data_IF_524316287333
#
_entry.id   IF_524316287333
#
_cell.length_a   1.000
_cell.length_b   1.000
_cell.length_c   1.000
_cell.angle_alpha   90.00
_cell.angle_beta   90.00
_cell.angle_gamma   90.00
#
_symmetry.space_group_name_H-M   'P 1'
#
loop_
_entity.id
_entity.type
_entity.pdbx_description
1 polymer ?
#
# COMPACT_ATOMS: atom_id res chain seq x y z
N UNK A 1 -10.91 14.59 31.18
CA UNK A 1 -11.60 15.13 30.01
C UNK A 1 -10.70 15.13 28.79
N UNK A 2 -11.10 14.28 27.65
CA UNK A 2 -10.33 14.04 26.45
C UNK A 2 -10.23 15.25 25.34
N UNK A 3 -9.57 15.12 24.57
CA UNK A 3 -9.55 16.41 23.46
C UNK A 3 -10.91 16.12 22.70
N UNK A 4 -11.59 17.11 22.38
CA UNK A 4 -12.86 16.86 21.88
C UNK A 4 -12.57 18.18 20.18
N UNK A 5 -13.09 17.21 19.08
CA UNK A 5 -12.78 18.45 17.69
C UNK A 5 -14.03 19.14 18.17
N UNK A 6 -13.51 20.59 18.01
CA UNK A 6 -14.45 21.92 18.09
C UNK A 6 -15.55 22.12 16.79
N UNK A 7 -15.49 21.45 15.69
CA UNK A 7 -15.88 21.62 14.73
C UNK A 7 -15.58 20.57 13.81
N UNK A 8 -17.19 19.78 12.65
CA UNK A 8 -16.63 19.17 11.32
C UNK A 8 -15.42 19.66 10.47
N UNK A 9 -14.13 19.38 10.71
CA UNK A 9 -13.33 19.86 9.18
C UNK A 9 -14.25 19.87 8.03
N UNK A 10 -13.60 20.86 6.98
CA UNK A 10 -13.91 21.05 5.62
C UNK A 10 -13.96 20.02 4.75
N UNK A 11 -14.51 19.88 3.90
CA UNK A 11 -14.33 18.64 2.31
C UNK A 11 -12.82 18.72 2.03
N UNK A 12 -12.78 20.24 1.65
CA UNK A 12 -11.39 20.73 1.04
C UNK A 12 -10.50 20.26 2.46
N UNK A 13 -10.30 20.57 3.45
CA UNK A 13 -8.90 20.23 4.63
C UNK A 13 -9.01 18.55 4.53
N UNK A 14 -10.11 18.02 4.26
CA UNK A 14 -10.04 16.20 4.49
C UNK A 14 -9.30 16.16 3.17
N UNK A 15 -9.88 16.34 2.26
CA UNK A 15 -9.20 16.10 0.35
C UNK A 15 -7.64 15.86 0.75
N UNK A 16 -7.05 17.30 1.14
CA UNK A 16 -6.20 17.88 1.26
C UNK A 16 -4.89 16.68 1.94
N UNK A 17 -5.39 16.12 3.25
CA UNK A 17 -5.25 15.46 3.89
C UNK A 17 -4.92 14.03 3.79
N UNK A 18 -5.95 13.68 2.75
CA UNK A 18 -5.75 12.38 2.74
C UNK A 18 -4.99 12.04 0.53
N UNK A 19 -4.92 13.23 0.45
CA UNK A 19 -4.33 13.50 -0.79
C UNK A 19 -2.53 13.08 -0.75
N UNK A 20 -2.20 12.84 0.60
CA UNK A 20 -0.70 12.42 0.12
C UNK A 20 -0.61 10.81 0.82
N UNK A 21 -1.94 10.11 0.96
CA UNK A 21 -2.19 8.58 1.52
C UNK A 21 -2.38 7.69 0.48
N UNK A 22 -1.14 8.03 -0.69
CA UNK A 22 -1.51 7.09 -1.88
C UNK A 22 -0.82 5.84 -1.99
N UNK A 23 -1.57 4.74 -2.47
CA UNK A 23 -0.71 3.65 -2.50
C UNK A 23 0.64 3.44 -3.40
N UNK A 24 0.89 2.82 -3.24
CA UNK A 24 2.39 2.59 -4.74
C UNK A 24 1.92 0.91 -4.76
N UNK A 25 1.96 0.93 -6.22
CA UNK A 25 2.01 -0.66 -6.87
C UNK A 25 3.78 -1.51 -6.26
N UNK A 26 3.06 -2.33 -5.82
CA UNK A 26 4.43 -3.14 -5.08
C UNK A 26 5.26 -3.64 -6.59
N UNK A 27 6.65 -3.61 -6.40
CA UNK A 27 7.06 -4.29 -7.40
C UNK A 27 7.09 -5.91 -7.37
N UNK A 28 6.65 -6.46 -8.79
CA UNK A 28 6.43 -7.94 -9.39
C UNK A 28 7.55 -8.30 -10.42
N UNK A 29 8.40 -9.41 -9.54
CA UNK A 29 9.34 -9.89 -10.77
C UNK A 29 8.66 -11.24 -10.97
N UNK A 30 9.18 -11.87 -12.15
CA UNK A 30 8.96 -13.11 -12.97
C UNK A 30 9.93 -14.29 -12.11
N UNK A 31 9.21 -15.53 -11.74
CA UNK A 31 10.16 -16.69 -11.39
C UNK A 31 10.81 -17.03 -12.06
N UNK A 32 12.10 -17.32 -12.37
CA UNK A 32 12.75 -18.42 -13.50
C UNK A 32 12.31 -19.35 -13.47
N UNK A 33 11.83 -20.15 -12.60
CA UNK A 33 11.13 -21.60 -12.35
C UNK A 33 9.81 -21.93 -13.25
N UNK A 34 8.90 -20.93 -12.30
CA UNK A 34 7.64 -21.18 -13.20
C UNK A 34 6.76 -20.23 -13.66
N UNK A 35 7.47 -19.49 -13.83
CA UNK A 35 7.00 -18.04 -14.54
C UNK A 35 5.95 -17.13 -13.82
N UNK A 36 5.82 -17.44 -12.85
CA UNK A 36 4.72 -16.77 -12.48
C UNK A 36 5.52 -15.62 -11.69
N UNK A 37 4.46 -14.39 -11.11
CA UNK A 37 5.10 -13.16 -10.27
C UNK A 37 5.26 -14.04 -9.15
N UNK A 38 6.26 -12.84 -8.53
CA UNK A 38 7.06 -13.39 -6.93
C UNK A 38 6.93 -11.71 -6.75
N UNK A 39 7.42 -11.74 -5.28
CA UNK A 39 7.73 -10.47 -4.73
C UNK A 39 9.30 -10.81 -4.70
N UNK A 40 9.92 -9.40 -5.26
CA UNK A 40 11.49 -9.55 -5.12
C UNK A 40 12.14 -10.17 -3.92
N UNK A 41 13.44 -10.59 -3.79
CA UNK A 41 14.17 -11.12 -2.94
C UNK A 41 12.97 -11.50 -1.58
N UNK A 42 12.19 -12.76 -2.52
CA UNK A 42 11.03 -13.34 -1.57
C UNK A 42 11.41 -15.10 -2.62
N UNK A 43 11.49 -16.20 -1.78
CA UNK A 43 11.14 -17.76 -2.35
C UNK A 43 9.48 -17.42 -2.78
N UNK A 44 9.70 -17.96 -3.82
CA UNK A 44 8.47 -18.08 -4.82
C UNK A 44 7.35 -19.43 -3.90
N UNK A 45 6.60 -18.24 -3.86
CA UNK A 45 5.80 -19.33 -2.81
C UNK A 45 5.11 -20.46 -4.19
N UNK A 46 5.37 -20.54 -5.42
CA UNK A 46 4.68 -21.74 -5.80
C UNK A 46 5.56 -22.65 -6.25
N UNK A 47 6.76 -22.75 -6.17
CA UNK A 47 7.65 -23.30 -6.76
C UNK A 47 8.90 -23.90 -5.48
N UNK A 48 8.65 -23.02 -4.33
CA UNK A 48 8.97 -23.45 -2.78
C UNK A 48 11.20 -23.41 -3.28
N UNK A 49 11.20 -22.72 -4.74
CA UNK A 49 12.99 -22.70 -5.12
C UNK A 49 13.49 -21.79 -5.22
#
# INVERSE_FOLDING_TARGET
>A
MAALPKKKGSTQRKGKRFAERKLSLPGVVVCAHCKKKKRPHYRCPHCKK
#
